data_IF_497975669714
#
_entry.id   IF_497975669714
#
_cell.length_a   1.000
_cell.length_b   1.000
_cell.length_c   1.000
_cell.angle_alpha   90.00
_cell.angle_beta   90.00
_cell.angle_gamma   90.00
#
_symmetry.space_group_name_H-M   'P 1'
#
loop_
_entity.id
_entity.type
_entity.pdbx_description
1 polymer ?
#
# COMPACT_ATOMS: atom_id res chain seq x y z
N UNK A 1 16.62 -27.70 6.91
CA UNK A 1 16.64 -27.36 6.50
C UNK A 1 16.45 -26.13 6.68
N UNK A 2 16.45 -25.06 6.31
CA UNK A 2 16.51 -24.05 7.12
C UNK A 2 15.88 -23.42 5.88
N UNK A 3 15.44 -23.86 5.10
CA UNK A 3 14.43 -23.66 4.60
C UNK A 3 13.49 -22.79 5.58
N UNK A 4 13.31 -23.24 6.40
CA UNK A 4 12.20 -22.36 7.18
C UNK A 4 12.77 -20.85 7.41
N UNK A 5 13.75 -20.22 7.14
CA UNK A 5 13.92 -18.81 6.81
C UNK A 5 13.16 -17.98 6.13
N UNK A 6 12.28 -18.58 5.62
CA UNK A 6 11.27 -17.64 4.47
C UNK A 6 11.04 -16.16 5.19
N UNK A 7 11.13 -15.26 4.81
CA UNK A 7 10.83 -13.93 5.32
C UNK A 7 9.30 -13.98 5.61
N UNK A 8 8.84 -14.16 6.49
CA UNK A 8 7.14 -13.69 6.48
C UNK A 8 6.36 -12.70 6.73
N UNK A 9 6.76 -11.81 6.60
CA UNK A 9 6.40 -10.57 6.73
C UNK A 9 5.69 -10.18 5.75
N UNK A 10 5.01 -9.03 5.58
CA UNK A 10 3.71 -8.79 4.81
C UNK A 10 4.63 -7.66 3.72
N UNK A 11 4.23 -7.98 2.60
CA UNK A 11 4.95 -7.20 1.84
C UNK A 11 4.35 -6.09 1.10
N UNK A 12 4.55 -5.02 1.88
CA UNK A 12 4.00 -3.32 1.30
C UNK A 12 4.52 -3.02 -0.01
N UNK A 13 3.73 -2.50 -0.92
CA UNK A 13 4.31 -1.91 -1.78
C UNK A 13 4.33 -0.33 -1.82
N UNK A 14 5.00 0.84 -1.13
CA UNK A 14 4.08 2.25 -1.41
C UNK A 14 5.00 3.27 -2.04
N UNK A 15 4.01 3.53 -2.75
CA UNK A 15 4.45 5.19 -3.52
C UNK A 15 4.41 6.36 -3.41
N UNK A 16 5.36 7.28 -3.08
CA UNK A 16 5.28 8.40 -2.38
C UNK A 16 5.88 9.34 -2.85
N UNK A 17 5.65 10.46 -3.91
CA UNK A 17 6.73 11.33 -4.11
C UNK A 17 7.67 12.59 -3.15
N UNK A 18 6.58 12.44 -2.20
CA UNK A 18 7.47 13.42 -1.17
C UNK A 18 8.34 12.73 -0.44
N UNK A 19 9.56 12.78 -0.21
CA UNK A 19 10.57 11.99 -0.25
C UNK A 19 10.55 12.02 1.59
N UNK A 20 10.45 12.95 2.74
CA UNK A 20 9.88 12.89 3.43
C UNK A 20 9.10 12.11 4.42
N UNK A 21 7.82 11.92 3.55
CA UNK A 21 6.92 11.48 4.01
C UNK A 21 7.23 9.77 3.71
N UNK A 22 7.32 9.74 2.45
CA UNK A 22 8.11 8.41 1.88
C UNK A 22 8.53 7.45 3.11
N UNK A 23 10.35 8.07 3.32
CA UNK A 23 10.86 7.58 4.58
C UNK A 23 10.43 7.34 5.31
N UNK A 24 9.27 8.21 6.05
CA UNK A 24 8.27 8.32 7.59
C UNK A 24 7.84 7.26 7.10
N UNK A 25 7.16 6.59 6.29
CA UNK A 25 5.94 6.05 6.14
C UNK A 25 7.02 4.27 5.91
N UNK A 26 7.44 4.33 5.41
CA UNK A 26 8.75 3.23 5.76
C UNK A 26 8.90 2.47 7.22
N UNK A 27 9.73 3.76 7.46
CA UNK A 27 10.25 3.19 8.89
C UNK A 27 9.16 3.65 9.77
N UNK A 28 8.06 3.30 9.47
CA UNK A 28 6.63 3.47 10.73
C UNK A 28 6.41 2.16 10.06
N UNK A 29 6.12 1.44 9.08
CA UNK A 29 6.07 0.43 8.80
C UNK A 29 6.51 -1.04 9.14
N UNK A 30 8.01 -0.21 9.07
CA UNK A 30 8.65 -1.51 8.85
C UNK A 30 9.28 -1.82 10.70
N UNK A 31 8.84 -0.72 10.92
CA UNK A 31 8.93 -0.55 12.52
C UNK A 31 7.92 -1.93 13.28
N UNK A 32 6.86 -1.79 12.39
CA UNK A 32 5.17 -2.60 12.65
C UNK A 32 5.22 -4.27 12.33
N UNK A 33 6.44 -4.10 11.15
CA UNK A 33 6.83 -5.40 11.26
C UNK A 33 6.83 -5.88 9.78
N UNK A 34 5.95 -5.04 8.80
CA UNK A 34 6.02 -5.14 7.08
C UNK A 34 7.62 -5.05 6.35
N UNK A 35 7.52 -5.36 5.59
CA UNK A 35 8.40 -5.18 4.46
C UNK A 35 8.53 -4.53 3.57
N UNK A 36 8.92 -3.06 3.60
CA UNK A 36 8.70 -2.21 2.48
C UNK A 36 9.48 -1.89 1.37
N UNK A 37 8.81 -2.31 -0.11
CA UNK A 37 9.30 -1.58 -0.94
C UNK A 37 8.91 -0.62 -1.59
N UNK A 38 9.86 1.04 -1.63
CA UNK A 38 9.16 1.94 -2.06
C UNK A 38 9.23 2.51 -3.50
N UNK A 39 8.40 3.31 -3.96
CA UNK A 39 8.84 4.09 -5.16
C UNK A 39 8.28 5.38 -4.84
N UNK A 40 8.98 6.13 -5.93
CA UNK A 40 8.57 7.88 -5.71
C UNK A 40 7.69 8.59 -6.82
N UNK A 41 7.58 7.79 -7.69
CA UNK A 41 5.90 8.20 -8.96
C UNK A 41 5.80 6.76 -9.24
N UNK A 42 4.54 7.12 -10.20
CA UNK A 42 3.51 6.20 -10.60
C UNK A 42 4.37 4.92 -11.57
N UNK A 43 5.20 5.65 -12.15
CA UNK A 43 5.77 4.56 -13.34
C UNK A 43 6.64 3.56 -12.61
N UNK A 44 7.72 3.63 -11.36
CA UNK A 44 7.63 2.56 -10.78
C UNK A 44 6.83 1.73 -9.92
N UNK A 45 5.90 2.18 -9.91
CA UNK A 45 4.62 1.60 -9.04
C UNK A 45 4.08 0.61 -9.87
N UNK A 46 4.42 0.82 -11.17
CA UNK A 46 3.13 -0.15 -11.91
C UNK A 46 4.43 -1.10 -12.97
N UNK A 47 6.07 -0.60 -12.65
CA UNK A 47 6.25 -1.66 -13.06
C UNK A 47 7.10 -2.62 -11.89
N UNK A 48 6.99 -2.21 -10.47
CA UNK A 48 7.22 -3.03 -10.12
C UNK A 48 5.51 -4.30 -9.64
N UNK A 49 4.70 -3.71 -9.94
CA UNK A 49 3.74 -4.90 -10.28
C UNK A 49 3.78 -5.70 -10.89
N UNK A 50 3.92 -5.15 -12.67
CA UNK A 50 4.27 -5.98 -13.80
C UNK A 50 5.69 -7.27 -13.32
N UNK A 51 6.57 -7.09 -12.48
CA UNK A 51 7.96 -7.67 -12.16
C UNK A 51 7.77 -8.47 -11.53
N UNK A 52 6.77 -8.13 -10.07
CA UNK A 52 6.57 -8.95 -9.02
C UNK A 52 5.83 -8.98 -8.93
N UNK A 53 5.07 -10.11 -8.33
CA UNK A 53 3.91 -10.27 -7.52
C UNK A 53 4.19 -10.64 -6.22
N UNK A 54 3.33 -11.15 -4.93
CA UNK A 54 3.49 -11.44 -3.81
C UNK A 54 3.46 -10.37 -3.19
N UNK A 55 3.42 -8.87 -3.26
CA UNK A 55 2.79 -7.96 -2.51
C UNK A 55 1.40 -8.24 -2.07
N UNK A 56 1.81 -7.58 -0.32
CA UNK A 56 0.22 -7.59 0.12
C UNK A 56 -0.52 -6.75 0.00
N UNK A 57 -0.02 -5.78 -0.23
CA UNK A 57 -0.90 -4.45 0.16
C UNK A 57 -0.27 -3.06 -0.87
N UNK A 58 -0.63 -2.18 -1.46
CA UNK A 58 -0.10 -1.20 -1.81
C UNK A 58 -1.01 0.18 -1.64
N UNK A 59 0.12 0.48 -0.77
CA UNK A 59 -0.16 2.60 -0.47
C UNK A 59 0.37 3.35 -1.43
N UNK A 60 -0.54 3.59 -1.58
CA UNK A 60 -0.27 5.15 -3.16
C UNK A 60 -0.41 6.40 -3.05
N UNK A 61 0.68 7.48 -2.89
CA UNK A 61 -0.47 8.73 -3.50
C UNK A 61 -1.09 8.95 -4.70
N UNK A 62 -2.56 9.44 -4.91
CA UNK A 62 -2.88 9.04 -5.88
C UNK A 62 -2.30 10.25 -6.89
N UNK A 63 -1.64 11.49 -6.78
CA UNK A 63 -0.63 12.27 -7.35
C UNK A 63 0.47 12.45 -7.29
N UNK A 64 0.96 11.96 -8.90
CA UNK A 64 2.61 11.34 -8.51
C UNK A 64 2.65 11.84 -9.59
N UNK A 65 3.77 12.35 -10.12
CA UNK A 65 4.89 12.30 -11.75
C UNK A 65 4.73 11.16 -12.23
N UNK A 66 4.45 11.27 -13.96
CA UNK A 66 4.87 10.67 -14.80
C UNK A 66 2.93 9.63 -14.40
N UNK A 67 2.83 8.53 -13.82
CA UNK A 67 1.68 7.70 -14.14
C UNK A 67 1.24 8.16 -12.31
N UNK A 68 -0.30 8.80 -12.51
CA UNK A 68 -0.82 8.58 -11.43
C UNK A 68 -1.23 7.42 -10.77
N UNK A 69 -1.11 7.48 -8.95
CA UNK A 69 -2.02 6.37 -8.21
C UNK A 69 -3.12 5.50 -8.73
N UNK A 70 -4.09 6.76 -9.42
CA UNK A 70 -5.72 6.48 -9.66
C UNK A 70 -4.89 5.54 -11.10
N UNK A 71 -4.18 5.90 -11.91
CA UNK A 71 -4.46 5.60 -13.31
C UNK A 71 -3.71 3.92 -12.81
N UNK A 72 -2.57 3.90 -11.66
CA UNK A 72 -1.89 2.38 -11.02
C UNK A 72 -3.13 1.68 -10.71
N UNK A 73 -3.83 2.16 -10.34
CA UNK A 73 -4.97 1.45 -9.31
C UNK A 73 -5.91 0.73 -10.23
N UNK A 74 -6.49 2.07 -11.56
CA UNK A 74 -7.06 1.68 -12.72
C UNK A 74 -6.49 0.73 -13.88
N UNK A 75 -5.62 0.94 -13.85
CA UNK A 75 -4.64 -0.40 -14.72
C UNK A 75 -4.81 -2.15 -14.16
N UNK A 76 -5.19 -2.08 -12.89
CA UNK A 76 -5.15 -3.49 -12.06
C UNK A 76 -6.42 -3.65 -11.84
N UNK A 77 -7.50 -3.03 -12.24
CA UNK A 77 -8.84 -3.26 -12.17
C UNK A 77 -9.43 -4.47 -12.45
N UNK A 78 -9.11 -4.87 -13.26
CA UNK A 78 -9.55 -6.59 -13.83
C UNK A 78 -8.76 -7.76 -13.50
N UNK A 79 -7.90 -7.00 -12.60
CA UNK A 79 -6.95 -8.04 -12.04
C UNK A 79 -7.58 -8.92 -10.88
N UNK A 80 -7.72 -9.99 -10.93
CA UNK A 80 -8.35 -10.76 -9.89
C UNK A 80 -7.48 -10.82 -8.48
N UNK A 81 -6.73 -11.01 -8.85
CA UNK A 81 -5.39 -11.24 -7.74
C UNK A 81 -4.22 -10.07 -7.43
N UNK A 82 -4.95 -9.16 -7.83
CA UNK A 82 -4.45 -7.77 -7.48
C UNK A 82 -4.40 -7.66 -5.85
N UNK A 83 -3.20 -7.09 -5.22
CA UNK A 83 -3.39 -6.81 -3.90
C UNK A 83 -4.49 -5.83 -3.51
N UNK A 84 -4.96 -5.67 -2.27
CA UNK A 84 -5.68 -4.77 -1.94
C UNK A 84 -4.99 -3.28 -1.85
N UNK A 85 -5.26 -1.94 -2.19
CA UNK A 85 -4.96 -0.73 -2.16
C UNK A 85 -5.48 0.13 -1.50
N UNK A 86 -4.81 1.31 -1.38
CA UNK A 86 -4.88 2.19 0.07
C UNK A 86 -4.45 3.20 -0.92
N UNK A 87 -5.10 4.32 -1.18
CA UNK A 87 -5.12 5.53 -1.75
C UNK A 87 -4.88 6.36 -0.61
N UNK A 88 -3.90 7.75 -1.00
CA UNK A 88 -3.70 8.99 0.20
C UNK A 88 -3.74 9.94 -0.92
N UNK A 89 -4.85 10.80 -0.21
CA UNK A 89 -5.26 11.81 -1.77
C UNK A 89 -5.13 13.26 -0.45
N UNK A 90 -5.02 14.57 -1.46
CA UNK A 90 -5.52 15.51 -0.27
C UNK A 90 -6.39 15.73 0.38
N UNK A 91 -6.70 16.44 1.37
CA UNK A 91 -7.90 16.98 2.36
C UNK A 91 -9.02 17.31 1.59
N UNK A 92 -10.39 16.57 1.12
CA UNK A 92 -11.34 17.28 0.95
C UNK A 92 -11.59 17.02 -0.55
N UNK A 93 -10.73 16.48 -1.36
CA UNK A 93 -10.96 15.43 -2.58
C UNK A 93 -11.90 14.68 -2.72
N UNK A 94 -13.05 14.38 -2.31
CA UNK A 94 -14.43 13.97 -2.34
C UNK A 94 -14.33 12.69 -3.66
N UNK A 95 -14.19 14.00 -4.78
CA UNK A 95 -14.68 13.14 -6.16
C UNK A 95 -13.23 11.96 -6.08
N UNK A 96 -11.86 11.98 -5.92
CA UNK A 96 -10.95 11.26 -5.64
C UNK A 96 -11.38 10.09 -4.75
N UNK A 97 -11.83 10.40 -3.81
CA UNK A 97 -12.42 9.09 -2.82
C UNK A 97 -13.57 8.30 -3.75
N UNK A 98 -14.61 8.94 -4.43
CA UNK A 98 -15.54 8.63 -4.94
C UNK A 98 -14.82 7.52 -6.50
N UNK A 99 -13.79 8.15 -7.04
CA UNK A 99 -13.20 7.12 -7.85
C UNK A 99 -12.16 6.36 -7.76
N UNK A 100 -11.84 6.01 -6.54
CA UNK A 100 -11.12 5.14 -6.10
C UNK A 100 -11.58 4.09 -5.30
N UNK A 101 -12.90 4.33 -4.77
CA UNK A 101 -13.80 3.40 -4.25
C UNK A 101 -14.34 2.62 -5.63
N UNK A 102 -14.48 3.45 -6.88
CA UNK A 102 -15.04 2.64 -7.99
C UNK A 102 -14.13 1.58 -8.35
N UNK A 103 -12.83 1.99 -8.55
CA UNK A 103 -11.86 1.19 -8.92
C UNK A 103 -11.17 0.22 -8.07
N UNK A 104 -12.01 -0.09 -6.67
CA UNK A 104 -11.80 -0.96 -5.96
C UNK A 104 -10.66 -0.53 -4.56
N UNK A 105 -10.59 0.60 -4.62
CA UNK A 105 -9.67 0.64 -3.45
C UNK A 105 -9.95 0.36 -2.02
N UNK A 106 -9.27 0.03 -1.26
CA UNK A 106 -10.22 -1.29 -0.28
C UNK A 106 -10.57 0.73 1.01
N UNK A 107 -9.51 1.67 0.57
CA UNK A 107 -9.64 2.62 1.34
C UNK A 107 -8.95 3.99 0.82
N UNK A 108 -9.45 4.98 1.20
CA UNK A 108 -9.12 6.09 0.62
C UNK A 108 -8.38 7.29 1.85
N UNK A 109 -7.36 7.49 2.30
CA UNK A 109 -7.31 8.42 3.72
C UNK A 109 -7.10 9.67 3.27
N UNK A 110 -7.06 10.74 3.63
CA UNK A 110 -6.59 12.54 3.69
C UNK A 110 -5.15 12.33 4.07
N UNK A 111 -4.77 13.64 3.35
CA UNK A 111 -3.35 14.14 4.29
C UNK A 111 -3.93 15.31 4.41
N UNK A 112 -3.58 15.67 5.69
CA UNK A 112 -2.51 15.08 6.91
C UNK A 112 -3.12 14.27 7.25
N UNK A 113 -2.79 12.79 7.80
CA UNK A 113 -3.05 12.00 8.37
C UNK A 113 -2.29 11.67 9.82
N UNK A 114 -2.62 10.72 10.21
CA UNK A 114 -2.48 9.96 11.93
C UNK A 114 -1.79 9.03 11.34
N UNK A 115 -0.53 8.59 11.95
CA UNK A 115 0.34 7.95 11.66
C UNK A 115 -0.17 6.51 12.19
N UNK A 116 -1.17 6.44 13.17
CA UNK A 116 -1.88 5.65 14.21
C UNK A 116 -3.19 4.88 13.03
N UNK A 117 -3.62 6.25 12.43
CA UNK A 117 -4.70 5.60 11.34
C UNK A 117 -4.10 4.62 10.61
N UNK A 118 -3.17 5.60 10.00
CA UNK A 118 -2.23 4.76 8.79
C UNK A 118 -2.20 3.44 9.28
N UNK A 119 -1.55 3.21 9.95
CA UNK A 119 -1.23 2.08 11.05
C UNK A 119 -2.36 0.89 11.22
N UNK A 120 -3.33 1.02 11.58
CA UNK A 120 -4.23 0.41 12.00
C UNK A 120 -5.20 -0.15 10.47
N UNK A 121 -5.36 0.99 9.84
CA UNK A 121 -6.09 0.65 8.19
C UNK A 121 -4.78 -0.32 7.66
N UNK A 122 -3.63 -0.28 7.71
CA UNK A 122 -2.84 -1.31 7.38
C UNK A 122 -2.65 -2.60 7.88
N UNK A 123 -3.10 -2.45 9.19
CA UNK A 123 -3.00 -3.89 9.77
C UNK A 123 -4.23 -4.36 9.55
N UNK A 124 -5.49 -4.01 9.84
CA UNK A 124 -6.75 -4.07 9.25
C UNK A 124 -6.69 -4.99 8.02
N UNK A 125 -6.39 -4.37 6.96
CA UNK A 125 -6.32 -4.81 5.73
C UNK A 125 -5.57 -6.24 5.65
N UNK A 126 -4.57 -5.95 6.05
CA UNK A 126 -3.65 -7.41 6.03
C UNK A 126 -4.64 -8.43 6.67
N UNK A 127 -5.21 -7.97 7.80
CA UNK A 127 -5.75 -9.61 8.80
C UNK A 127 -7.00 -9.61 7.99
N UNK A 128 -7.40 -9.22 6.71
CA UNK A 128 -8.54 -9.63 6.00
C UNK A 128 -8.26 -10.46 5.15
N UNK A 129 -6.66 -10.68 4.62
CA UNK A 129 -6.34 -11.37 3.79
C UNK A 129 -6.06 -13.01 4.38
N UNK A 130 -6.68 -13.85 3.25
CA UNK A 130 -6.43 -15.34 3.93
C UNK A 130 -5.16 -15.76 4.29
N UNK A 131 -3.96 -15.51 3.90
CA UNK A 131 -2.77 -16.28 3.59
C UNK A 131 -2.08 -15.13 4.60
N UNK A 132 -2.36 -14.29 5.12
CA UNK A 132 -1.66 -13.48 6.15
C UNK A 132 -1.59 -13.50 7.73
N UNK A 133 -1.73 -15.30 8.29
CA UNK A 133 -1.57 -15.48 9.83
C UNK A 133 -0.16 -14.25 10.58
N UNK A 134 0.70 -14.24 9.59
CA UNK A 134 1.79 -13.73 10.38
C UNK A 134 1.71 -12.47 10.84
N UNK A 135 -0.06 -11.85 10.29
CA UNK A 135 0.15 -10.20 10.74
C UNK A 135 -0.27 -10.22 12.10
N UNK A 136 -0.86 -11.22 12.50
CA UNK A 136 -1.24 -11.64 14.28
C UNK A 136 -0.57 -11.67 15.35
N UNK A 137 1.02 -11.95 15.03
CA UNK A 137 2.35 -11.88 15.89
C UNK A 137 2.21 -10.86 16.47
N UNK A 138 1.68 -9.38 15.60
CA UNK A 138 2.10 -8.33 16.65
C UNK A 138 1.84 -7.82 17.65
N UNK A 139 0.84 -8.99 17.73
CA UNK A 139 0.22 -8.25 19.13
C UNK A 139 0.77 -8.96 20.77
N UNK A 140 2.38 -9.13 20.38
CA UNK A 140 3.08 -9.23 21.39
C UNK A 140 3.58 -8.08 21.84
#
# INVERSE_FOLDING_TARGET
MEATKIDRRPQVLLAEDDTELRELLMLVLEYEGYQVTACHNGLQLFEQLEQEDGFDLIISDVRMPALTGLEVLESQFDNSERPPFICMTAFGDQQTHETASRFGAVATIDKPFDLDEMIELVHSTCLHRPDTEFCTRRQE
#
